data_IF_100987434105
#
_entry.id   IF_100987434105
#
_cell.length_a   1.000
_cell.length_b   1.000
_cell.length_c   1.000
_cell.angle_alpha   90.00
_cell.angle_beta   90.00
_cell.angle_gamma   90.00
#
_symmetry.space_group_name_H-M   'P 1'
#
loop_
_entity.id
_entity.type
_entity.pdbx_description
1 polymer ?
#
# COMPACT_ATOMS: atom_id res chain seq x y z
N UNK A 1 11.65 22.36 -23.71
CA UNK A 1 11.70 21.81 -22.82
C UNK A 1 11.86 22.10 -21.09
N UNK A 2 12.46 23.05 -20.96
CA UNK A 2 12.81 23.74 -19.85
C UNK A 2 11.58 24.73 -19.47
N UNK A 3 10.98 25.50 -20.51
CA UNK A 3 9.69 26.66 -20.59
C UNK A 3 8.56 25.64 -20.45
N UNK A 4 8.29 24.71 -21.32
CA UNK A 4 6.85 23.58 -21.19
C UNK A 4 7.23 23.42 -19.61
N UNK A 5 7.83 23.19 -19.23
CA UNK A 5 8.30 22.35 -17.47
C UNK A 5 7.87 23.65 -16.69
N UNK A 6 8.13 24.70 -17.27
CA UNK A 6 7.86 25.90 -16.16
C UNK A 6 6.40 26.56 -16.12
N UNK A 7 5.87 26.68 -17.44
CA UNK A 7 4.57 26.73 -17.83
C UNK A 7 3.86 26.09 -17.09
N UNK A 8 4.04 24.42 -17.15
CA UNK A 8 3.35 23.06 -16.70
C UNK A 8 3.40 23.80 -14.81
N UNK A 9 4.40 24.06 -14.68
CA UNK A 9 4.07 24.62 -13.03
C UNK A 9 3.89 25.41 -12.70
N UNK A 10 3.47 27.05 -13.28
CA UNK A 10 2.71 27.82 -13.07
C UNK A 10 1.27 27.97 -13.62
N UNK A 11 1.24 27.12 -14.58
CA UNK A 11 -0.47 26.46 -14.46
C UNK A 11 -1.02 25.74 -13.34
N UNK A 12 -0.02 24.31 -12.96
CA UNK A 12 -0.48 23.97 -11.65
C UNK A 12 -0.85 24.77 -10.29
N UNK A 13 -0.19 25.48 -10.00
CA UNK A 13 0.06 26.53 -9.34
C UNK A 13 -1.25 27.45 -9.24
N UNK A 14 -1.44 27.86 -10.05
CA UNK A 14 -2.76 29.07 -10.35
C UNK A 14 -3.91 28.13 -10.33
N UNK A 15 -4.25 26.61 -10.95
CA UNK A 15 -5.09 25.85 -10.99
C UNK A 15 -5.42 25.60 -9.23
N UNK A 16 -4.40 25.31 -8.49
CA UNK A 16 -4.38 25.06 -6.82
C UNK A 16 -4.67 26.06 -6.32
N UNK A 17 -4.36 27.12 -6.58
CA UNK A 17 -4.62 28.62 -5.85
C UNK A 17 -6.05 29.01 -6.03
N UNK A 18 -6.26 28.81 -7.43
CA UNK A 18 -8.05 29.78 -7.43
C UNK A 18 -9.04 28.41 -6.79
N UNK A 19 -8.22 27.10 -6.61
CA UNK A 19 -8.99 25.86 -6.15
C UNK A 19 -9.34 25.99 -4.70
N UNK A 20 -7.92 26.22 -3.85
CA UNK A 20 -7.64 26.75 -2.88
C UNK A 20 -9.03 27.70 -2.23
N UNK A 21 -8.83 29.26 -2.87
CA UNK A 21 -9.80 30.52 -3.00
C UNK A 21 -11.57 29.98 -3.01
N UNK A 22 -11.59 29.02 -4.00
CA UNK A 22 -13.13 28.81 -4.28
C UNK A 22 -13.57 28.09 -3.10
N UNK A 23 -12.61 26.74 -2.80
CA UNK A 23 -13.10 26.16 -1.35
C UNK A 23 -13.28 27.18 -0.10
N UNK A 24 -12.35 27.70 0.00
CA UNK A 24 -12.48 28.81 1.17
C UNK A 24 -13.51 30.01 1.03
N UNK A 25 -14.18 30.26 0.05
CA UNK A 25 -15.23 31.20 0.23
C UNK A 25 -16.78 29.59 0.35
N UNK A 26 -16.61 28.61 -0.62
CA UNK A 26 -17.87 28.00 0.00
C UNK A 26 -17.60 27.17 1.63
N UNK A 27 -16.68 27.69 2.06
CA UNK A 27 -16.53 26.77 3.56
C UNK A 27 -17.15 27.82 4.31
N UNK A 28 -16.79 28.98 4.41
CA UNK A 28 -16.99 30.47 4.98
C UNK A 28 -18.46 30.17 4.43
N UNK A 29 -19.26 30.30 3.53
CA UNK A 29 -20.51 30.19 3.30
C UNK A 29 -21.44 29.29 3.87
N UNK A 30 -20.83 28.22 4.04
CA UNK A 30 -21.34 26.78 4.78
C UNK A 30 -20.74 25.97 5.61
N UNK A 31 -21.09 26.66 7.05
CA UNK A 31 -20.71 26.05 8.18
C UNK A 31 -20.79 24.40 8.81
N UNK A 32 -21.58 24.01 8.13
CA UNK A 32 -21.71 23.17 8.38
C UNK A 32 -20.96 21.98 7.45
N UNK A 33 -21.06 22.34 6.55
CA UNK A 33 -19.80 21.59 5.72
C UNK A 33 -18.88 21.82 5.79
N UNK A 34 -18.39 23.32 6.32
CA UNK A 34 -17.16 23.29 6.92
C UNK A 34 -16.50 22.22 8.21
N UNK A 35 -17.82 22.13 9.29
CA UNK A 35 -17.62 21.33 10.35
C UNK A 35 -17.22 19.90 9.97
N UNK A 36 -17.69 19.17 8.96
CA UNK A 36 -17.88 18.46 8.53
C UNK A 36 -16.58 17.80 7.87
N UNK A 37 -16.12 18.41 7.07
CA UNK A 37 -14.64 18.65 5.91
C UNK A 37 -14.03 18.74 7.42
N UNK A 38 -13.47 19.54 8.18
CA UNK A 38 -12.63 20.06 9.06
C UNK A 38 -12.47 18.45 10.15
N UNK A 39 -13.82 17.80 10.47
CA UNK A 39 -13.65 16.41 10.89
C UNK A 39 -13.13 15.33 9.87
N UNK A 40 -13.58 15.51 8.88
CA UNK A 40 -12.51 14.67 8.51
C UNK A 40 -11.03 14.85 8.40
N UNK A 41 -10.49 16.23 8.03
CA UNK A 41 -9.14 16.86 7.82
C UNK A 41 -8.47 16.37 9.00
N UNK A 42 -9.20 16.61 11.00
CA UNK A 42 -8.44 16.25 11.72
C UNK A 42 -8.94 14.55 11.81
N UNK A 43 -9.49 13.83 11.41
CA UNK A 43 -9.50 12.26 11.24
C UNK A 43 -8.24 11.89 11.10
N UNK A 44 -8.28 12.30 9.73
CA UNK A 44 -7.20 12.05 8.57
C UNK A 44 -5.47 12.48 9.67
N UNK A 45 -5.44 13.67 10.12
CA UNK A 45 -4.18 13.94 10.54
C UNK A 45 -4.21 12.78 12.17
N UNK A 46 -5.23 12.71 13.09
CA UNK A 46 -5.08 11.75 13.90
C UNK A 46 -4.61 10.61 13.55
N UNK A 47 -5.06 9.95 12.64
CA UNK A 47 -4.89 8.20 12.17
C UNK A 47 -3.15 8.46 11.17
N UNK A 48 -2.68 9.45 10.81
CA UNK A 48 -1.05 9.88 10.02
C UNK A 48 -0.34 9.82 11.61
N UNK A 49 -1.04 10.39 12.56
CA UNK A 49 0.36 9.99 14.13
C UNK A 49 -0.13 8.74 14.66
N UNK A 50 -1.59 8.51 14.36
CA UNK A 50 -0.98 6.86 14.69
C UNK A 50 -0.17 6.08 13.96
N UNK A 51 -0.42 6.19 13.07
CA UNK A 51 0.73 5.69 11.71
C UNK A 51 2.40 5.63 12.41
N UNK A 52 2.68 7.18 12.51
CA UNK A 52 4.06 7.40 13.02
C UNK A 52 4.03 7.03 14.55
N UNK A 53 3.62 6.96 14.92
CA UNK A 53 3.72 6.54 16.60
C UNK A 53 4.12 4.84 16.53
N UNK A 54 3.24 4.18 15.94
CA UNK A 54 2.94 2.87 15.43
C UNK A 54 4.63 2.52 14.89
N UNK A 55 4.92 3.29 14.21
CA UNK A 55 6.20 2.64 13.40
C UNK A 55 7.65 3.28 14.32
N UNK A 56 7.48 4.12 14.76
CA UNK A 56 8.53 4.27 15.67
C UNK A 56 8.62 3.25 16.89
N UNK A 57 7.67 1.84 17.24
CA UNK A 57 8.02 1.28 18.17
C UNK A 57 8.18 0.21 16.94
N UNK A 58 7.83 -0.35 15.67
CA UNK A 58 8.03 -0.74 14.71
C UNK A 58 9.77 -1.30 14.42
N UNK A 59 10.33 0.21 14.18
CA UNK A 59 12.04 -0.51 14.16
C UNK A 59 12.67 -1.09 13.08
N UNK A 60 12.25 -1.16 12.17
CA UNK A 60 12.40 -2.67 10.99
C UNK A 60 12.35 -3.78 11.56
N UNK A 61 11.42 -4.21 12.53
CA UNK A 61 10.92 -5.31 13.19
C UNK A 61 9.78 -6.10 12.18
N UNK A 62 9.14 -5.32 11.54
CA UNK A 62 8.31 -5.69 10.48
C UNK A 62 8.81 -6.54 9.42
N UNK A 63 9.92 -5.33 8.97
CA UNK A 63 10.65 -5.76 7.82
C UNK A 63 11.50 -7.19 8.02
N UNK A 64 12.04 -7.62 9.22
CA UNK A 64 12.86 -8.66 9.28
C UNK A 64 11.91 -9.97 9.77
N UNK A 65 10.32 -9.83 9.85
CA UNK A 65 9.91 -10.29 10.26
C UNK A 65 9.22 -11.16 8.60
N UNK A 66 8.48 -10.03 7.75
CA UNK A 66 8.30 -9.88 6.98
C UNK A 66 9.35 -11.55 5.68
N UNK A 67 10.55 -10.99 6.55
CA UNK A 67 11.64 -11.96 5.16
C UNK A 67 11.40 -13.28 5.69
N UNK A 68 11.20 -13.69 6.75
CA UNK A 68 11.23 -14.74 7.69
C UNK A 68 10.02 -15.67 7.97
N UNK A 69 8.79 -15.04 7.75
CA UNK A 69 7.48 -15.14 8.14
C UNK A 69 6.24 -15.34 6.88
N UNK A 70 6.72 -15.20 5.68
CA UNK A 70 6.00 -15.67 4.48
C UNK A 70 5.76 -16.75 3.84
N UNK A 71 6.75 -17.70 4.13
CA UNK A 71 6.71 -19.33 3.60
C UNK A 71 5.76 -19.57 3.29
N UNK A 72 4.73 -19.63 3.72
CA UNK A 72 3.04 -20.45 3.81
C UNK A 72 2.01 -19.24 3.51
N UNK A 73 1.06 -19.61 2.83
CA UNK A 73 0.20 -18.46 2.56
C UNK A 73 -0.78 -18.50 4.20
N UNK A 74 -0.72 -19.01 4.86
CA UNK A 74 -1.28 -18.74 6.10
C UNK A 74 -0.40 -17.51 7.08
N UNK A 75 0.82 -17.54 7.01
CA UNK A 75 1.99 -17.02 7.21
C UNK A 75 1.65 -15.37 6.62
N UNK A 76 1.57 -15.35 5.89
CA UNK A 76 1.86 -14.60 5.14
C UNK A 76 0.13 -13.65 5.40
N UNK A 77 -0.80 -14.11 5.02
CA UNK A 77 -2.02 -14.02 6.06
C UNK A 77 -2.09 -13.09 6.97
N UNK A 78 -2.04 -14.23 8.26
CA UNK A 78 -1.71 -14.09 9.54
C UNK A 78 -0.50 -12.28 9.52
N UNK A 79 0.59 -12.25 8.45
CA UNK A 79 1.48 -11.11 8.47
C UNK A 79 0.66 -10.10 8.59
N UNK A 80 0.72 -10.17 6.76
CA UNK A 80 -0.86 -8.63 6.48
C UNK A 80 -1.87 -8.44 7.83
N UNK A 81 -2.34 -9.22 8.03
CA UNK A 81 -3.46 -8.58 9.15
C UNK A 81 -2.72 -8.13 10.34
N UNK A 82 -1.96 -9.08 11.14
CA UNK A 82 -1.45 -7.98 12.32
C UNK A 82 -0.76 -6.92 12.04
N UNK A 83 0.51 -6.78 10.85
CA UNK A 83 0.99 -5.83 10.36
C UNK A 83 -0.32 -4.72 10.42
N UNK A 84 -0.98 -4.66 9.71
CA UNK A 84 -2.53 -4.13 9.26
C UNK A 84 -2.94 -3.26 10.62
N UNK A 85 -3.50 -4.35 11.45
CA UNK A 85 -3.91 -3.63 12.55
C UNK A 85 -3.18 -2.86 13.85
N UNK A 86 -1.73 -3.34 13.74
CA UNK A 86 -0.72 -3.01 14.37
C UNK A 86 -0.50 -0.79 13.74
N UNK A 87 -0.23 -1.22 12.48
CA UNK A 87 0.10 -0.04 11.90
C UNK A 87 -1.43 0.70 11.70
N UNK A 88 -2.41 0.33 11.60
CA UNK A 88 -3.91 0.55 10.61
C UNK A 88 -3.43 1.50 10.01
N UNK A 89 -3.30 0.82 9.10
CA UNK A 89 -3.43 1.57 7.60
C UNK A 89 -2.51 -0.11 6.35
N UNK A 90 -3.76 -0.15 6.08
CA UNK A 90 -3.55 -1.48 4.57
C UNK A 90 -2.87 -0.31 3.62
N UNK A 91 -3.07 0.28 3.56
CA UNK A 91 -2.07 0.86 2.31
C UNK A 91 -0.48 0.95 2.35
N UNK A 92 -0.27 1.06 3.85
CA UNK A 92 1.39 1.15 4.60
C UNK A 92 1.75 -0.32 3.92
N UNK A 93 1.21 -1.13 4.03
CA UNK A 93 1.49 -2.76 4.36
C UNK A 93 1.25 -3.15 2.90
N UNK A 94 0.67 -2.61 2.20
CA UNK A 94 0.75 -3.04 0.61
C UNK A 94 1.46 -2.38 -0.08
N UNK A 95 1.97 -1.06 0.45
CA UNK A 95 3.27 -0.41 -0.25
C UNK A 95 4.85 -1.43 -0.01
N UNK A 96 4.71 -1.91 1.37
CA UNK A 96 5.84 -2.38 1.63
C UNK A 96 5.89 -3.62 0.95
N UNK A 97 4.64 -4.44 0.97
CA UNK A 97 4.76 -5.89 0.23
C UNK A 97 5.21 -5.47 -1.16
N UNK A 98 4.90 -4.44 -1.66
CA UNK A 98 5.02 -4.49 -3.48
C UNK A 98 6.74 -4.12 -3.27
N UNK A 99 7.14 -3.38 -2.73
CA UNK A 99 8.20 -3.19 -2.28
C UNK A 99 9.29 -4.30 -2.27
N UNK A 100 9.06 -5.03 -1.43
CA UNK A 100 9.63 -6.63 -1.31
C UNK A 100 9.32 -7.56 -2.04
N UNK A 101 8.16 -7.11 -3.12
CA UNK A 101 7.75 -8.39 -3.93
C UNK A 101 9.11 -7.84 -5.48
N UNK A 102 8.81 -6.95 -5.31
CA UNK A 102 9.69 -5.85 -6.59
C UNK A 102 11.21 -5.86 -5.97
N UNK A 103 11.85 -6.30 -5.05
CA UNK A 103 13.35 -6.76 -4.73
C UNK A 103 13.64 -8.38 -4.69
N UNK A 104 12.41 -9.07 -5.21
CA UNK A 104 12.53 -10.36 -5.18
C UNK A 104 12.43 -11.11 -3.82
N UNK A 105 12.18 -10.27 -2.55
CA UNK A 105 12.26 -10.77 -1.42
C UNK A 105 11.40 -12.02 -0.98
N UNK A 106 9.86 -11.84 -1.59
CA UNK A 106 9.11 -12.44 -1.22
C UNK A 106 8.83 -13.23 -2.92
N UNK A 107 7.93 -14.41 -2.52
CA UNK A 107 7.42 -14.44 -4.13
C UNK A 107 5.52 -13.84 -4.60
N UNK A 108 5.40 -13.79 -5.42
CA UNK A 108 3.39 -13.17 -5.69
C UNK A 108 2.85 -13.56 -5.00
N UNK A 109 2.55 -15.01 -4.74
CA UNK A 109 1.52 -15.74 -3.94
C UNK A 109 1.70 -15.22 -2.64
N UNK A 110 3.02 -15.30 -2.03
CA UNK A 110 3.32 -14.46 -0.10
C UNK A 110 2.70 -13.07 -0.68
N UNK A 111 2.95 -12.18 -1.23
CA UNK A 111 2.40 -10.79 -1.61
C UNK A 111 1.15 -10.95 -1.56
N UNK A 112 0.52 -11.88 -2.35
CA UNK A 112 -0.91 -12.16 -2.20
C UNK A 112 -1.47 -11.75 -0.84
N UNK A 113 -1.02 -12.84 -0.32
CA UNK A 113 -1.37 -13.46 1.10
C UNK A 113 -1.23 -12.09 1.82
N UNK A 114 -0.16 -11.62 2.00
CA UNK A 114 -0.23 -10.03 2.87
C UNK A 114 -1.13 -9.08 2.05
N UNK A 115 -1.70 -9.25 1.27
CA UNK A 115 -3.02 -8.12 0.69
C UNK A 115 -3.99 -8.83 1.32
N UNK A 116 -4.50 -9.80 1.19
CA UNK A 116 -5.57 -10.71 1.60
C UNK A 116 -5.48 -9.83 3.02
N UNK A 117 -4.77 -10.96 4.04
CA UNK A 117 -4.35 -10.38 5.26
C UNK A 117 -4.59 -8.85 5.89
N UNK A 118 -4.11 -7.97 4.84
CA UNK A 118 -3.91 -6.75 5.28
C UNK A 118 -5.33 -5.99 5.07
N UNK A 119 -6.85 -6.59 4.20
CA UNK A 119 -7.64 -6.16 3.86
C UNK A 119 -8.36 -6.81 5.22
N UNK A 120 -8.10 -8.20 5.74
CA UNK A 120 -9.10 -8.54 6.83
C UNK A 120 -8.41 -7.49 8.22
N UNK A 121 -7.00 -7.29 8.05
CA UNK A 121 -6.62 -6.70 9.42
C UNK A 121 -7.25 -5.12 9.39
N UNK A 122 -7.48 -4.33 8.30
CA UNK A 122 -8.04 -2.93 8.20
C UNK A 122 -9.67 -3.04 8.72
N UNK A 123 -10.15 -3.94 8.91
CA UNK A 123 -11.38 -4.42 9.95
C UNK A 123 -11.32 -3.82 11.64
N UNK A 124 -10.22 -4.28 11.55
CA UNK A 124 -9.83 -3.44 13.21
C UNK A 124 -10.43 -1.86 13.39
N UNK A 125 -9.75 -1.51 11.94
CA UNK A 125 -10.19 0.32 12.57
C UNK A 125 -11.64 0.42 12.62
N UNK A 126 -12.33 -0.59 11.80
CA UNK A 126 -13.83 -0.24 11.95
C UNK A 126 -14.12 -0.51 13.10
N UNK A 127 -13.74 -1.88 13.86
CA UNK A 127 -14.41 -1.83 15.39
C UNK A 127 -13.43 -0.53 16.28
N UNK A 128 -12.51 -0.14 16.23
CA UNK A 128 -12.55 0.84 16.98
C UNK A 128 -12.98 2.31 16.89
N UNK A 129 -13.68 2.87 15.11
CA UNK A 129 -14.57 3.69 15.16
C UNK A 129 -15.65 3.61 16.00
N UNK A 130 -16.53 2.23 15.52
CA UNK A 130 -17.45 1.98 16.33
C UNK A 130 -17.58 1.68 18.31
N UNK A 131 -16.36 1.39 18.51
CA UNK A 131 -16.35 1.01 19.95
C UNK A 131 -15.64 2.49 20.25
N UNK A 132 -15.72 3.58 19.70
CA UNK A 132 -15.39 4.45 20.52
C UNK A 132 -16.57 5.52 19.99
N UNK A 133 -17.20 5.36 19.76
CA UNK A 133 -18.74 6.10 19.12
C UNK A 133 -19.53 5.88 20.89
N UNK A 134 -19.35 4.83 21.41
CA UNK A 134 -20.48 4.53 22.38
C UNK A 134 -19.70 5.27 23.97
N UNK A 135 -18.62 5.54 24.12
CA UNK A 135 -18.44 6.06 25.18
C UNK A 135 -18.24 7.60 24.44
N UNK A 136 -18.14 8.28 26.29
CA UNK A 136 -18.07 9.96 26.18
C UNK A 136 -16.72 10.31 26.16
N UNK A 137 -16.06 10.10 24.79
CA UNK A 137 -14.81 9.74 24.74
C UNK A 137 -14.49 11.23 24.15
N UNK A 138 -15.21 12.61 23.84
CA UNK A 138 -14.91 13.67 23.63
C UNK A 138 -14.17 14.03 25.02
N UNK A 139 -14.74 13.55 26.06
CA UNK A 139 -13.73 13.85 26.97
C UNK A 139 -12.61 13.66 27.14
N UNK A 140 -12.11 12.19 26.84
CA UNK A 140 -10.60 11.85 26.67
C UNK A 140 -10.08 12.41 25.58
N UNK A 141 -10.53 13.13 24.54
CA UNK A 141 -9.91 13.27 23.36
C UNK A 141 -8.89 14.28 24.07
N UNK A 142 -8.96 15.24 24.37
CA UNK A 142 -8.31 16.50 25.38
C UNK A 142 -7.39 16.50 25.99
N UNK A 143 -7.46 15.69 27.06
CA UNK A 143 -6.12 14.98 27.86
C UNK A 143 -5.13 14.22 27.07
N UNK A 144 -6.08 13.19 26.10
CA UNK A 144 -4.78 12.71 25.80
C UNK A 144 -4.15 13.34 24.48
N UNK A 145 -4.95 14.95 23.83
CA UNK A 145 -3.75 15.78 22.85
C UNK A 145 -2.72 16.40 23.99
N UNK A 146 -3.15 16.84 25.17
CA UNK A 146 -2.36 17.31 25.80
C UNK A 146 -0.98 16.36 26.49
N UNK A 147 -1.25 15.19 27.05
CA UNK A 147 -0.28 14.07 26.96
C UNK A 147 0.88 14.11 25.94
N UNK A 148 0.05 13.94 24.65
CA UNK A 148 0.49 13.19 23.61
C UNK A 148 1.66 14.37 23.52
N UNK A 149 1.46 15.78 23.12
CA UNK A 149 2.28 16.44 23.14
C UNK A 149 3.61 16.75 23.96
N UNK A 150 2.72 16.57 25.18
CA UNK A 150 4.29 16.60 26.37
C UNK A 150 5.36 15.32 26.16
N UNK A 151 4.90 14.27 25.29
CA UNK A 151 5.45 12.92 25.36
C UNK A 151 6.36 13.24 23.62
N UNK A 152 5.39 14.02 22.48
CA UNK A 152 5.86 14.11 21.29
C UNK A 152 7.69 15.13 21.20
N UNK A 153 7.57 16.14 22.32
CA UNK A 153 8.63 16.60 22.45
C UNK A 153 10.02 16.32 23.03
N UNK A 154 9.84 14.71 23.55
CA UNK A 154 10.69 14.18 23.82
C UNK A 154 11.53 13.60 22.64
N UNK A 155 13.02 13.63 23.24
CA UNK A 155 14.19 13.63 22.71
C UNK A 155 14.19 11.98 22.16
N UNK A 156 13.47 11.38 22.94
CA UNK A 156 13.52 9.67 22.76
C UNK A 156 12.74 9.28 21.88
N UNK A 157 13.17 8.60 21.00
CA UNK A 157 12.19 8.02 19.51
C UNK A 157 10.89 7.55 20.21
N UNK A 158 11.08 6.59 21.13
CA UNK A 158 10.27 5.42 22.01
C UNK A 158 9.16 6.25 22.43
N UNK A 159 9.60 7.25 23.31
CA UNK A 159 8.24 8.67 24.30
C UNK A 159 7.73 9.41 22.80
N UNK A 160 8.24 9.68 21.57
CA UNK A 160 7.99 10.44 20.80
C UNK A 160 7.01 9.64 20.05
N UNK A 161 7.21 8.03 19.65
CA UNK A 161 5.76 7.77 19.01
C UNK A 161 4.96 7.33 20.49
N UNK A 162 5.14 7.14 21.33
CA UNK A 162 3.92 7.09 22.29
C UNK A 162 3.09 8.96 22.29
N UNK A 163 3.89 9.48 22.04
CA UNK A 163 3.54 11.01 21.97
C UNK A 163 2.31 11.30 20.57
N UNK A 164 3.21 10.37 19.33
CA UNK A 164 2.23 10.70 18.23
C UNK A 164 0.85 9.94 18.35
N UNK A 165 1.35 8.91 19.49
CA UNK A 165 0.05 7.62 19.67
C UNK A 165 -1.08 8.80 20.25
N UNK A 166 -0.78 9.29 21.55
CA UNK A 166 -2.01 9.80 21.63
C UNK A 166 -2.16 11.13 21.20
N UNK A 167 -1.90 11.68 20.53
CA UNK A 167 -2.08 12.99 19.64
C UNK A 167 -3.28 12.12 18.24
N UNK A 168 -2.64 11.16 17.77
CA UNK A 168 -3.14 10.35 17.12
C UNK A 168 -4.60 10.00 17.61
N UNK A 169 -4.99 9.31 18.55
CA UNK A 169 -6.20 8.73 19.53
C UNK A 169 -6.85 10.56 19.45
N UNK A 170 -6.18 11.59 20.11
CA UNK A 170 -6.97 12.52 20.91
C UNK A 170 -7.57 13.32 19.15
N UNK A 171 -6.54 13.31 18.23
CA UNK A 171 -7.55 13.78 16.63
C UNK A 171 -8.43 12.88 15.93
N UNK A 172 -7.94 11.34 16.24
CA UNK A 172 -8.97 10.50 15.80
C UNK A 172 -10.64 10.83 16.59
N UNK A 173 -10.40 11.05 17.91
CA UNK A 173 -11.95 11.15 18.61
C UNK A 173 -12.13 12.68 18.24
N UNK A 174 -12.02 13.75 17.93
CA UNK A 174 -12.21 15.29 17.71
C UNK A 174 -12.70 15.03 16.27
N UNK A 175 -12.04 14.70 15.52
CA UNK A 175 -12.63 14.18 14.39
C UNK A 175 -13.96 13.51 13.85
N UNK A 176 -13.90 12.14 14.83
CA UNK A 176 -15.41 11.65 14.66
C UNK A 176 -16.42 12.46 15.22
N UNK A 177 -16.17 12.85 16.17
CA UNK A 177 -16.71 14.30 16.95
C UNK A 177 -17.41 15.10 16.06
N UNK A 178 -16.38 16.27 15.08
CA UNK A 178 -16.67 16.73 14.44
C UNK A 178 -17.76 16.27 13.29
N UNK A 179 -17.41 15.39 12.70
CA UNK A 179 -17.97 14.44 11.71
C UNK A 179 -19.35 14.15 12.18
N UNK A 180 -19.57 13.72 13.21
CA UNK A 180 -20.63 13.49 13.85
C UNK A 180 -21.81 14.93 14.03
N UNK A 181 -21.07 15.97 14.72
CA UNK A 181 -21.67 17.29 14.98
C UNK A 181 -22.04 17.74 13.34
N UNK A 182 -21.57 17.51 12.26
CA UNK A 182 -21.14 18.02 11.24
C UNK A 182 -22.61 17.66 10.48
N UNK A 183 -22.92 16.21 10.37
CA UNK A 183 -24.27 15.50 9.82
C UNK A 183 -25.45 15.60 10.74
N UNK A 184 -25.38 16.02 11.70
CA UNK A 184 -26.33 16.68 12.63
C UNK A 184 -26.91 17.57 12.18
N UNK A 185 -26.00 18.56 12.14
CA UNK A 185 -26.43 20.43 11.30
C UNK A 185 -27.09 20.44 9.86
N UNK A 186 -25.99 19.40 9.14
CA UNK A 186 -26.36 19.21 7.82
C UNK A 186 -27.56 18.57 7.45
N UNK A 187 -28.21 17.97 8.49
CA UNK A 187 -29.78 17.34 8.35
C UNK A 187 -30.81 18.52 7.92
N UNK A 188 -30.58 19.80 8.80
CA UNK A 188 -31.15 21.13 8.56
C UNK A 188 -31.03 21.73 6.84
N UNK A 189 -30.25 21.41 6.26
CA UNK A 189 -29.94 21.83 4.86
C UNK A 189 -30.14 21.07 3.57
N UNK A 190 -29.65 19.67 3.74
CA UNK A 190 -29.95 18.51 2.75
C UNK A 190 -30.35 17.32 4.33
N UNK A 191 -31.75 16.88 3.60
CA UNK A 191 -32.23 15.67 4.18
C UNK A 191 -31.64 14.03 3.60
N UNK A 192 -30.35 14.04 3.83
CA UNK A 192 -30.09 12.87 2.98
C UNK A 192 -30.77 11.60 2.95
N UNK A 193 -31.41 11.24 4.21
CA UNK A 193 -32.48 10.50 4.24
C UNK A 193 -33.60 9.98 3.21
N UNK A 194 -34.06 11.57 2.26
CA UNK A 194 -34.65 11.30 0.71
C UNK A 194 -33.71 10.88 -0.19
N UNK A 195 -32.60 10.69 -0.34
CA UNK A 195 -31.94 9.50 -0.59
C UNK A 195 -31.91 8.44 -0.78
N UNK A 196 -31.58 7.53 0.35
CA UNK A 196 -32.37 6.27 1.27
C UNK A 196 -33.09 5.11 -0.26
N UNK A 197 -32.52 4.88 -1.12
CA UNK A 197 -32.89 4.04 -1.53
C UNK A 197 -33.09 2.45 -1.00
N UNK A 198 -34.38 2.01 -1.09
CA UNK A 198 -34.57 0.67 -0.52
C UNK A 198 -34.03 -0.61 -1.91
N UNK A 199 -33.50 -1.57 -1.84
CA UNK A 199 -33.69 -2.76 -2.12
C UNK A 199 -32.36 -2.59 -3.34
N UNK A 200 -31.68 -3.23 -4.40
CA UNK A 200 -31.01 -3.29 -5.04
C UNK A 200 -30.13 -1.67 -5.57
N UNK A 201 -31.22 -0.89 -5.85
CA UNK A 201 -30.82 0.45 -5.94
C UNK A 201 -29.97 0.70 -5.19
N UNK A 202 -30.58 0.80 -3.77
CA UNK A 202 -29.67 2.04 -3.01
C UNK A 202 -28.18 1.34 -2.63
N UNK A 203 -28.06 -0.67 -2.67
CA UNK A 203 -26.84 -0.86 -2.67
C UNK A 203 -26.33 -0.45 -3.97
N UNK A 204 -26.36 -0.30 -4.97
CA UNK A 204 -25.42 0.09 -6.19
C UNK A 204 -24.71 1.19 -5.79
N UNK A 205 -25.96 2.49 -5.70
CA UNK A 205 -25.80 3.83 -5.24
C UNK A 205 -24.61 4.48 -4.40
N UNK A 206 -25.02 3.35 -3.18
CA UNK A 206 -24.48 3.66 -1.76
C UNK A 206 -23.00 2.76 -2.16
N UNK A 207 -22.48 1.38 -3.20
CA UNK A 207 -21.45 1.14 -2.59
C UNK A 207 -20.64 2.34 -4.19
N UNK A 208 -21.17 2.43 -5.07
CA UNK A 208 -20.85 3.35 -5.74
C UNK A 208 -20.36 4.71 -4.83
N UNK A 209 -21.24 5.29 -3.82
CA UNK A 209 -20.49 6.40 -3.30
C UNK A 209 -19.64 6.10 -2.40
N UNK A 210 -19.32 5.07 -1.31
CA UNK A 210 -18.56 4.65 -0.54
C UNK A 210 -16.98 4.21 -1.42
N UNK A 211 -17.34 3.48 -2.50
CA UNK A 211 -15.77 3.44 -3.80
C UNK A 211 -15.23 5.11 -3.95
N UNK A 212 -16.36 5.64 -4.31
CA UNK A 212 -15.35 7.28 -4.76
C UNK A 212 -15.20 7.95 -3.97
N UNK A 213 -15.81 7.63 -2.34
CA UNK A 213 -15.24 8.86 -1.10
C UNK A 213 -13.91 8.02 -1.08
N UNK A 214 -14.11 6.68 -0.72
CA UNK A 214 -12.48 6.18 -0.49
C UNK A 214 -11.29 6.71 -1.51
N UNK A 215 -12.07 6.43 -2.89
CA UNK A 215 -10.73 6.38 -3.92
C UNK A 215 -10.55 7.94 -3.78
N UNK A 216 -11.06 8.81 -3.75
CA UNK A 216 -11.08 10.78 -3.39
C UNK A 216 -10.37 10.57 -1.97
N UNK A 217 -10.77 10.18 -1.24
CA UNK A 217 -9.89 10.34 -0.21
C UNK A 217 -8.72 9.47 0.42
N UNK A 218 -8.62 8.75 -0.21
CA UNK A 218 -7.46 7.48 -0.41
C UNK A 218 -7.31 6.86 1.05
N UNK A 219 -8.46 6.55 1.98
CA UNK A 219 -8.40 6.31 3.50
C UNK A 219 -9.90 5.28 3.44
N UNK A 220 -9.93 4.30 3.44
CA UNK A 220 -10.93 3.46 3.62
C UNK A 220 -11.18 3.68 5.10
N UNK A 221 -10.74 3.93 5.99
CA UNK A 221 -10.94 4.14 7.51
C UNK A 221 -11.44 5.28 7.89
N UNK A 222 -11.21 6.41 6.93
CA UNK A 222 -11.72 8.13 6.92
C UNK A 222 -13.35 7.97 6.64
N UNK A 223 -13.15 7.25 5.07
CA UNK A 223 -14.70 6.92 4.76
C UNK A 223 -15.22 6.18 5.42
N UNK A 224 -15.19 5.38 6.41
CA UNK A 224 -15.93 4.37 6.94
C UNK A 224 -16.12 5.54 8.27
N UNK A 225 -15.51 6.26 9.01
CA UNK A 225 -16.00 6.89 9.79
C UNK A 225 -17.20 8.23 9.73
N UNK A 226 -17.11 8.66 8.18
CA UNK A 226 -17.96 9.29 7.96
C UNK A 226 -19.51 8.51 7.43
N UNK A 227 -19.11 7.03 7.06
CA UNK A 227 -20.55 6.20 6.63
C UNK A 227 -21.06 6.19 8.63
N UNK A 228 -20.05 5.77 9.35
CA UNK A 228 -20.64 5.16 10.70
C UNK A 228 -21.17 6.49 11.36
N UNK A 229 -20.59 7.87 11.21
CA UNK A 229 -21.62 8.52 11.69
C UNK A 229 -22.59 9.47 10.75
N UNK A 230 -22.80 9.36 9.87
CA UNK A 230 -23.81 9.43 8.58
C UNK A 230 -25.29 8.41 9.22
N UNK A 231 -24.79 7.06 9.59
CA UNK A 231 -26.04 6.15 10.57
C UNK A 231 -26.12 6.68 11.09
N UNK A 232 -25.38 6.89 12.82
CA UNK A 232 -25.65 7.36 13.68
C UNK A 232 -26.57 8.55 13.63
N UNK A 233 -26.30 9.84 12.71
CA UNK A 233 -26.80 11.11 12.53
C UNK A 233 -28.33 10.67 11.69
N UNK A 234 -28.68 9.42 11.72
CA UNK A 234 -29.80 9.05 10.82
C UNK A 234 -30.17 9.53 9.18
N UNK A 235 -28.96 10.03 8.68
CA UNK A 235 -28.78 10.10 7.18
C UNK A 235 -28.98 9.01 6.36
N UNK A 236 -28.49 7.63 6.84
CA UNK A 236 -28.73 6.77 6.16
C UNK A 236 -28.83 5.41 6.45
N UNK A 237 -29.90 4.69 6.16
CA UNK A 237 -29.93 3.18 6.61
C UNK A 237 -28.80 2.41 7.26
N UNK A 238 -29.10 1.37 7.67
CA UNK A 238 -28.94 -0.03 7.95
C UNK A 238 -28.28 0.03 6.11
N UNK A 239 -28.80 -0.39 5.98
CA UNK A 239 -28.64 -1.37 4.52
C UNK A 239 -27.65 -0.43 3.48
N UNK A 240 -27.97 0.44 3.32
CA UNK A 240 -27.26 1.59 3.14
C UNK A 240 -25.42 1.86 3.41
N UNK A 241 -25.62 1.93 4.20
CA UNK A 241 -24.51 1.97 5.14
C UNK A 241 -23.49 0.98 5.16
N UNK A 242 -24.20 -0.14 4.46
CA UNK A 242 -23.36 -1.73 4.47
C UNK A 242 -23.10 -1.90 2.97
N UNK A 243 -24.03 -1.08 2.46
CA UNK A 243 -23.18 -1.72 0.67
C UNK A 243 -22.64 -0.04 0.73
N UNK A 244 -22.64 1.16 1.25
CA UNK A 244 -21.49 2.22 1.35
C UNK A 244 -20.10 1.26 2.15
N UNK A 245 -20.11 0.68 3.06
CA UNK A 245 -19.13 -0.35 3.42
C UNK A 245 -18.58 -0.74 2.60
N UNK A 246 -19.50 -1.74 1.79
CA UNK A 246 -18.46 -3.04 0.57
C UNK A 246 -18.01 -1.75 -0.21
N UNK A 247 -18.45 -0.95 -0.37
CA UNK A 247 -17.68 0.63 -1.38
C UNK A 247 -16.48 0.85 -1.11
N UNK A 248 -16.00 0.61 0.34
CA UNK A 248 -14.84 1.20 0.57
C UNK A 248 -13.56 -0.01 0.28
N UNK A 249 -14.04 -0.83 0.30
CA UNK A 249 -12.98 -1.78 -0.28
C UNK A 249 -12.61 -1.51 -1.57
N UNK A 250 -13.97 -1.68 -2.25
CA UNK A 250 -13.51 -0.96 -4.29
C UNK A 250 -12.60 0.17 -4.30
N UNK A 251 -13.45 1.13 -3.40
CA UNK A 251 -12.26 2.26 -3.47
C UNK A 251 -11.18 2.69 -3.14
N UNK A 252 -10.90 1.39 -1.98
CA UNK A 252 -9.47 1.14 -2.20
C UNK A 252 -8.35 0.48 -2.58
N UNK A 253 -8.69 0.22 -3.68
CA UNK A 253 -7.67 0.03 -4.92
C UNK A 253 -7.22 0.64 -5.70
N UNK A 254 -7.90 1.93 -5.63
CA UNK A 254 -7.47 2.88 -6.22
C UNK A 254 -5.85 3.32 -5.71
N UNK A 255 -5.69 3.23 -4.56
CA UNK A 255 -4.73 3.62 -3.77
C UNK A 255 -3.34 2.65 -3.76
N UNK A 256 -4.03 1.20 -4.28
CA UNK A 256 -3.37 0.53 -4.78
C UNK A 256 -2.54 0.35 -6.02
N UNK A 257 -3.49 0.71 -6.79
CA UNK A 257 -3.05 0.98 -8.48
C UNK A 257 -2.12 1.91 -8.65
N UNK A 258 -2.78 3.20 -7.85
CA UNK A 258 -1.72 4.29 -8.17
C UNK A 258 0.02 3.96 -7.43
N UNK A 259 -0.13 3.79 -6.34
CA UNK A 259 1.15 2.85 -5.50
C UNK A 259 2.03 2.51 -6.36
N UNK A 260 1.08 1.05 -7.31
CA UNK A 260 2.18 0.32 -8.59
C UNK A 260 2.36 1.10 -9.84
N UNK A 261 2.21 2.40 -10.28
CA UNK A 261 2.26 2.81 -11.67
C UNK A 261 3.81 3.14 -11.49
N UNK A 262 4.60 3.45 -10.11
CA UNK A 262 5.67 3.54 -10.25
C UNK A 262 6.80 2.32 -10.00
N UNK A 263 6.34 1.43 -9.51
CA UNK A 263 6.82 0.09 -9.45
C UNK A 263 6.71 -0.68 -11.03
N UNK A 264 8.29 -1.58 -10.36
CA UNK A 264 8.26 -2.91 -11.50
C UNK A 264 7.12 -3.34 -11.69
N UNK A 265 7.18 -4.66 -12.79
CA UNK A 265 5.78 -5.70 -13.01
C UNK A 265 5.15 -6.14 -12.03
N UNK A 266 5.97 -6.90 -11.02
CA UNK A 266 5.83 -7.80 -10.04
C UNK A 266 4.99 -6.69 -8.74
N UNK A 267 5.37 -5.27 -8.91
CA UNK A 267 4.35 -4.48 -7.98
C UNK A 267 2.82 -4.12 -8.95
N UNK A 268 3.13 -4.29 -9.92
CA UNK A 268 1.70 -4.52 -10.78
C UNK A 268 0.51 -5.30 -10.95
N UNK A 269 1.60 -6.72 -11.05
CA UNK A 269 0.84 -7.78 -10.72
C UNK A 269 -0.01 -8.11 -8.87
N UNK A 270 0.66 -7.44 -8.14
CA UNK A 270 0.11 -7.57 -6.89
C UNK A 270 -0.97 -6.30 -6.82
N UNK A 271 -0.72 -4.87 -7.26
CA UNK A 271 -1.87 -4.30 -7.35
C UNK A 271 -3.27 -5.01 -8.12
N UNK A 272 -3.07 -5.72 -9.29
CA UNK A 272 -3.86 -6.47 -10.24
C UNK A 272 -4.53 -7.54 -9.05
N UNK A 273 -3.72 -7.92 -8.06
CA UNK A 273 -4.31 -8.96 -7.55
C UNK A 273 -5.61 -8.45 -6.60
N UNK A 274 -4.73 -7.13 -5.54
CA UNK A 274 -5.92 -6.35 -5.15
C UNK A 274 -7.30 -5.92 -5.46
N UNK A 275 -7.43 -5.77 -7.06
CA UNK A 275 -8.13 -5.48 -7.71
C UNK A 275 -9.05 -6.88 -7.96
N UNK A 276 -8.86 -7.99 -8.26
CA UNK A 276 -9.17 -9.30 -8.04
C UNK A 276 -10.10 -9.78 -6.95
N UNK A 277 -9.26 -9.33 -5.82
CA UNK A 277 -10.06 -9.64 -4.80
C UNK A 277 -11.11 -8.61 -4.25
N UNK A 278 -10.77 -7.34 -4.20
CA UNK A 278 -11.72 -6.32 -3.55
C UNK A 278 -12.96 -6.42 -4.70
N UNK A 279 -13.01 -6.67 -5.94
CA UNK A 279 -13.86 -6.40 -6.73
C UNK A 279 -14.54 -7.99 -6.70
N UNK A 280 -13.74 -8.94 -6.37
CA UNK A 280 -14.44 -10.44 -6.69
C UNK A 280 -15.48 -10.70 -5.34
N UNK A 281 -14.97 -10.06 -4.31
CA UNK A 281 -15.93 -10.02 -3.03
C UNK A 281 -16.96 -9.21 -3.19
N UNK A 282 -16.64 -8.20 -3.71
CA UNK A 282 -18.01 -6.68 -3.56
C UNK A 282 -19.38 -7.49 -4.31
N UNK A 283 -18.38 -7.75 -5.89
CA UNK A 283 -19.40 -8.60 -6.64
C UNK A 283 -20.57 -10.03 -5.95
N UNK A 284 -19.88 -10.83 -5.39
CA UNK A 284 -19.72 -12.38 -4.68
C UNK A 284 -20.99 -11.50 -3.44
N UNK A 285 -21.00 -10.24 -2.74
CA UNK A 285 -21.88 -10.11 -1.52
C UNK A 285 -23.14 -9.40 -2.38
N UNK A 286 -22.65 -8.83 -3.04
CA UNK A 286 -23.94 -8.12 -4.25
C UNK A 286 -24.84 -8.91 -4.53
N UNK A 287 -24.41 -10.06 -4.98
CA UNK A 287 -25.20 -10.91 -5.38
C UNK A 287 -26.10 -11.66 -4.20
N UNK A 288 -25.49 -12.26 -3.01
CA UNK A 288 -26.43 -12.17 -2.12
C UNK A 288 -26.61 -11.75 -0.71
N UNK A 289 -26.39 -10.41 -1.28
CA UNK A 289 -26.65 -8.80 -0.29
C UNK A 289 -28.09 -9.03 0.96
N UNK A 290 -29.08 -9.26 0.55
CA UNK A 290 -30.67 -9.72 1.16
C UNK A 290 -29.86 -11.02 2.01
N UNK A 291 -29.44 -12.17 1.92
CA UNK A 291 -29.47 -13.33 2.12
C UNK A 291 -28.25 -12.60 3.21
N UNK A 292 -27.05 -12.01 2.90
CA UNK A 292 -26.07 -11.69 4.04
C UNK A 292 -26.08 -11.07 4.84
N UNK A 293 -27.26 -10.14 4.70
CA UNK A 293 -27.88 -8.89 5.97
C UNK A 293 -28.74 -9.95 7.22
N UNK A 294 -29.86 -11.10 6.71
CA UNK A 294 -30.24 -12.03 7.27
C UNK A 294 -29.47 -12.74 7.99
N UNK A 295 -28.59 -12.96 7.50
CA UNK A 295 -27.20 -13.94 8.32
C UNK A 295 -26.24 -12.73 9.13
N UNK A 296 -26.26 -11.71 9.14
CA UNK A 296 -25.70 -10.82 9.92
C UNK A 296 -26.15 -10.84 10.84
N UNK A 297 -27.88 -10.03 10.75
CA UNK A 297 -28.80 -10.32 11.70
C UNK A 297 -29.01 -11.74 12.82
N UNK A 298 -28.95 -12.56 11.96
CA UNK A 298 -28.70 -13.96 12.64
C UNK A 298 -27.47 -13.90 14.03
N UNK A 299 -26.48 -13.69 12.94
CA UNK A 299 -25.05 -13.41 14.20
C UNK A 299 -24.85 -12.90 15.07
N UNK A 300 -25.94 -10.99 14.88
CA UNK A 300 -25.58 -10.19 15.76
C UNK A 300 -26.92 -10.73 17.02
N UNK A 301 -27.34 -11.22 16.76
CA UNK A 301 -28.46 -11.83 17.78
C UNK A 301 -27.65 -13.20 19.10
N UNK A 302 -27.13 -13.81 18.15
CA UNK A 302 -26.41 -14.94 18.68
C UNK A 302 -24.63 -14.20 19.47
N UNK A 303 -24.45 -12.68 19.15
CA UNK A 303 -23.28 -12.33 19.38
C UNK A 303 -23.44 -11.06 20.56
N UNK A 304 -25.38 -10.81 20.48
CA UNK A 304 -25.43 -10.08 21.41
C UNK A 304 -24.94 -8.59 21.36
N UNK A 305 -25.20 -8.31 20.13
CA UNK A 305 -24.66 -7.19 19.58
C UNK A 305 -26.34 -6.19 18.74
N UNK A 306 -26.72 -5.37 19.96
CA UNK A 306 -27.89 -4.49 19.47
C UNK A 306 -27.46 -3.38 18.85
N UNK A 307 -26.43 -2.68 18.98
CA UNK A 307 -26.00 -1.50 18.32
C UNK A 307 -25.84 -1.50 16.74
N UNK A 308 -26.53 -0.68 16.14
CA UNK A 308 -26.19 -0.47 14.60
C UNK A 308 -25.26 -0.39 14.28
N UNK A 309 -24.23 0.32 14.67
CA UNK A 309 -22.90 0.75 14.16
C UNK A 309 -21.83 -0.32 14.37
N UNK A 310 -22.48 -0.98 15.44
CA UNK A 310 -21.23 -2.42 15.80
C UNK A 310 -21.81 -3.38 14.53
N UNK A 311 -23.19 -3.04 14.12
CA UNK A 311 -23.22 -4.32 12.82
C UNK A 311 -22.65 -3.93 11.46
N UNK A 312 -21.98 -2.38 11.52
CA UNK A 312 -21.34 -2.27 10.28
C UNK A 312 -20.30 -3.27 10.65
N UNK A 313 -19.68 -2.95 11.93
CA UNK A 313 -18.22 -3.23 11.89
C UNK A 313 -17.73 -5.17 11.78
N UNK A 314 -18.99 -5.42 12.36
CA UNK A 314 -19.29 -7.19 12.10
C UNK A 314 -19.10 -7.23 10.83
N UNK A 315 -19.75 -6.33 9.87
CA UNK A 315 -20.59 -6.84 8.60
C UNK A 315 -18.88 -6.58 7.11
N UNK A 316 -18.31 -5.18 8.01
CA UNK A 316 -17.16 -5.52 7.47
C UNK A 316 -15.91 -6.82 7.32
N UNK A 317 -15.91 -6.88 8.59
CA UNK A 317 -15.21 -7.93 9.34
C UNK A 317 -15.39 -9.46 8.78
N UNK A 318 -16.93 -9.95 8.27
CA UNK A 318 -17.51 -11.17 7.90
C UNK A 318 -17.08 -10.86 6.02
N UNK A 319 -17.38 -9.72 5.50
CA UNK A 319 -17.04 -10.16 4.38
C UNK A 319 -15.86 -10.36 3.80
N UNK A 320 -14.87 -9.84 4.30
CA UNK A 320 -13.41 -9.52 4.22
C UNK A 320 -13.02 -10.96 4.86
N UNK A 321 -13.51 -11.35 5.93
CA UNK A 321 -13.25 -13.19 6.16
C UNK A 321 -13.80 -13.71 5.12
N UNK A 322 -14.95 -13.79 4.76
CA UNK A 322 -15.12 -15.04 3.72
C UNK A 322 -14.52 -14.64 2.40
N UNK A 323 -13.78 -13.69 2.21
CA UNK A 323 -13.05 -13.10 0.82
C UNK A 323 -11.70 -13.83 1.27
N UNK A 324 -11.15 -13.78 2.44
CA UNK A 324 -10.02 -14.21 2.31
C UNK A 324 -9.96 -16.01 2.53
N UNK A 325 -10.53 -16.46 3.12
CA UNK A 325 -10.79 -17.65 3.47
C UNK A 325 -11.15 -18.48 1.62
N UNK A 326 -12.23 -17.48 1.03
CA UNK A 326 -12.42 -17.95 -0.54
C UNK A 326 -11.60 -18.13 -1.73
N UNK A 327 -10.47 -16.50 -1.49
CA UNK A 327 -9.93 -16.52 -2.60
C UNK A 327 -8.41 -16.75 -2.32
N UNK A 328 -8.00 -17.49 -0.91
CA UNK A 328 -6.79 -18.24 -0.62
C UNK A 328 -6.60 -19.37 -1.47
N UNK A 329 -7.76 -20.11 -1.41
CA UNK A 329 -8.00 -21.50 -2.15
C UNK A 329 -7.47 -21.08 -3.36
N UNK A 330 -7.62 -20.48 -4.52
CA UNK A 330 -7.58 -19.26 -5.51
C UNK A 330 -6.25 -18.92 -6.24
N UNK A 331 -5.55 -18.98 -5.11
CA UNK A 331 -4.16 -18.18 -5.08
C UNK A 331 -3.16 -18.02 -6.22
N UNK A 332 -2.98 -19.83 -6.58
CA UNK A 332 -2.68 -20.23 -7.59
C UNK A 332 -2.54 -20.23 -8.64
N UNK A 333 -4.30 -20.28 -9.00
CA UNK A 333 -4.90 -19.86 -10.24
C UNK A 333 -4.55 -18.21 -10.37
N UNK A 334 -4.47 -17.31 -9.69
CA UNK A 334 -4.37 -16.24 -9.49
C UNK A 334 -3.10 -15.54 -10.10
N UNK A 335 -2.30 -16.05 -9.19
CA UNK A 335 -0.76 -16.10 -9.73
C UNK A 335 -0.64 -17.03 -11.25
N UNK A 336 -1.36 -17.34 -11.46
CA UNK A 336 -1.09 -18.46 -13.10
C UNK A 336 -1.54 -16.91 -14.10
N UNK A 337 -2.91 -16.51 -13.31
CA UNK A 337 -3.50 -15.49 -14.78
C UNK A 337 -2.50 -14.73 -14.68
N UNK A 338 -2.44 -13.73 -13.33
CA UNK A 338 -1.26 -12.79 -13.59
C UNK A 338 -0.27 -13.05 -14.58
N UNK A 339 0.32 -14.23 -14.31
CA UNK A 339 1.61 -13.83 -14.76
C UNK A 339 1.62 -14.84 -16.68
N UNK A 340 0.23 -14.44 -16.89
CA UNK A 340 0.01 -14.53 -18.62
C UNK A 340 -0.56 -13.42 -18.77
N UNK A 341 -1.13 -12.50 -17.82
CA UNK A 341 -1.86 -11.52 -18.66
C UNK A 341 -0.44 -10.01 -18.56
N UNK A 342 -0.16 -9.99 -17.19
CA UNK A 342 0.83 -8.73 -17.01
C UNK A 342 2.22 -9.61 -17.41
N UNK A 343 2.66 -9.10 -18.82
CA UNK A 343 3.93 -9.49 -19.13
C UNK A 343 5.29 -8.16 -19.03
N UNK A 344 6.10 -8.82 -18.90
CA UNK A 344 7.32 -7.93 -19.46
C UNK A 344 7.09 -7.23 -20.91
N UNK A 345 7.40 -5.79 -21.00
CA UNK A 345 7.37 -5.27 -22.44
C UNK A 345 8.83 -6.14 -22.95
N UNK A 346 8.43 -6.76 -23.99
CA UNK A 346 10.00 -7.23 -24.76
C UNK A 346 10.46 -5.94 -25.75
N UNK A 347 11.21 -5.90 -24.30
CA UNK A 347 12.29 -4.55 -25.29
C UNK A 347 13.78 -5.96 -25.39
N UNK A 348 14.03 -6.50 -26.34
CA UNK A 348 14.70 -7.44 -26.50
C UNK A 348 16.25 -6.54 -26.50
N UNK A 349 16.82 -5.36 -26.63
CA UNK A 349 17.91 -4.67 -26.73
C UNK A 349 18.43 -4.39 -25.40
N UNK A 350 17.83 -3.67 -24.40
CA UNK A 350 18.55 -3.29 -23.46
C UNK A 350 18.01 -3.67 -21.89
N UNK A 351 18.90 -4.05 -20.92
CA UNK A 351 18.87 -4.29 -19.59
C UNK A 351 17.92 -3.48 -19.17
N UNK A 352 17.22 -4.19 -17.68
CA UNK A 352 16.59 -2.88 -17.15
C UNK A 352 16.69 -3.41 -16.11
N UNK A 353 17.02 -2.41 -14.80
CA UNK A 353 17.00 -3.11 -13.79
C UNK A 353 15.68 -4.10 -13.23
N UNK A 354 16.37 -4.43 -12.06
CA UNK A 354 14.99 -5.81 -12.34
C UNK A 354 14.74 -5.88 -10.53
N UNK A 355 15.27 -5.24 -9.53
CA UNK A 355 14.94 -5.32 -8.07
C UNK A 355 15.44 -3.84 -7.24
N UNK A 356 15.34 -3.25 -8.22
CA UNK A 356 15.67 -1.28 -7.47
C UNK A 356 14.27 -1.12 -7.96
N UNK A 357 13.82 -0.42 -7.13
CA UNK A 357 12.62 -0.12 -7.11
C UNK A 357 12.91 1.64 -6.12
N UNK A 358 12.57 2.48 -6.86
CA UNK A 358 12.28 3.68 -5.89
C UNK A 358 11.77 3.72 -4.61
N UNK A 359 10.85 3.35 -4.31
CA UNK A 359 10.28 2.92 -2.84
C UNK A 359 11.27 2.74 -2.01
N UNK A 360 12.20 1.38 -2.29
CA UNK A 360 12.63 0.72 -1.51
C UNK A 360 13.78 1.73 -0.66
N UNK A 361 14.54 2.64 -1.05
CA UNK A 361 15.91 3.58 -0.65
C UNK A 361 14.63 4.03 0.60
N UNK A 362 13.90 4.10 1.30
CA UNK A 362 13.38 4.40 2.71
C UNK A 362 13.59 3.09 3.68
N UNK A 363 13.65 2.04 3.10
CA UNK A 363 13.74 0.77 3.92
C UNK A 363 15.33 0.20 3.47
N UNK A 364 15.80 0.47 4.96
CA UNK A 364 17.90 0.07 4.88
C UNK A 364 18.09 -0.95 4.19
N UNK A 365 17.26 -2.06 5.14
CA UNK A 365 17.72 -3.34 4.99
C UNK A 365 17.04 -4.31 3.43
N UNK A 366 16.07 -3.89 2.99
CA UNK A 366 15.78 -4.15 1.85
C UNK A 366 16.25 -3.18 0.72
N UNK A 367 16.70 -2.16 0.98
CA UNK A 367 17.43 -1.35 -0.43
C UNK A 367 19.30 -1.97 -0.21
N UNK A 368 19.94 -2.84 0.97
CA UNK A 368 20.86 -3.24 0.66
C UNK A 368 20.95 -4.20 -0.24
N UNK A 369 19.26 -4.98 0.31
CA UNK A 369 19.61 -6.51 -0.64
C UNK A 369 18.81 -6.25 -1.98
N UNK A 370 17.94 -4.84 -2.06
CA UNK A 370 17.98 -4.75 -3.87
C UNK A 370 18.90 -4.69 -4.37
N UNK A 371 20.32 -4.15 -3.53
CA UNK A 371 21.59 -3.61 -4.25
C UNK A 371 22.20 -4.69 -4.58
N UNK A 372 22.23 -6.07 -3.40
CA UNK A 372 22.91 -7.19 -3.59
C UNK A 372 22.58 -7.86 -4.89
N UNK A 373 21.34 -7.96 -5.29
CA UNK A 373 20.59 -8.95 -6.12
C UNK A 373 20.88 -7.85 -7.18
N UNK A 374 20.83 -6.67 -7.75
CA UNK A 374 20.83 -6.22 -8.78
C UNK A 374 22.50 -5.78 -9.20
N UNK A 375 22.90 -5.47 -8.40
CA UNK A 375 24.83 -6.04 -8.50
C UNK A 375 25.19 -7.80 -9.10
N UNK A 376 24.35 -8.49 -8.45
CA UNK A 376 24.50 -10.28 -8.38
C UNK A 376 23.64 -10.00 -10.39
N UNK A 377 22.69 -9.31 -11.08
CA UNK A 377 22.38 -9.28 -12.23
C UNK A 377 23.37 -8.64 -13.18
N UNK A 378 23.87 -7.36 -12.40
CA UNK A 378 25.20 -6.93 -13.14
C UNK A 378 26.39 -7.79 -13.25
N UNK A 379 26.69 -8.58 -12.46
CA UNK A 379 27.72 -9.64 -12.29
C UNK A 379 27.60 -10.60 -12.99
N UNK A 380 26.44 -11.03 -13.15
CA UNK A 380 25.95 -12.61 -14.32
C UNK A 380 26.12 -11.73 -15.86
N UNK A 381 25.94 -10.29 -16.32
CA UNK A 381 25.81 -10.12 -17.47
C UNK A 381 26.78 -9.75 -17.98
N UNK A 382 27.94 -9.15 -16.95
CA UNK A 382 29.45 -8.40 -17.21
C UNK A 382 30.28 -9.79 -17.47
N UNK A 383 30.08 -10.99 -16.68
CA UNK A 383 30.50 -12.21 -17.17
C UNK A 383 30.23 -12.89 -18.41
N UNK A 384 28.89 -13.13 -18.78
CA UNK A 384 28.72 -13.46 -20.01
C UNK A 384 28.94 -12.36 -21.41
N UNK A 385 28.73 -11.25 -20.84
CA UNK A 385 29.94 -10.16 -22.38
C UNK A 385 31.28 -10.67 -22.42
N UNK A 386 32.08 -11.28 -21.01
CA UNK A 386 33.65 -11.23 -21.54
C UNK A 386 33.43 -12.96 -21.63
N UNK A 387 32.97 -13.63 -20.92
CA UNK A 387 32.95 -14.75 -21.96
C UNK A 387 32.79 -15.23 -23.12
N UNK A 388 31.81 -14.39 -23.65
CA UNK A 388 31.59 -14.14 -25.34
C UNK A 388 32.65 -13.51 -26.23
N UNK A 389 33.06 -12.41 -25.23
CA UNK A 389 34.54 -11.94 -25.77
C UNK A 389 35.59 -12.65 -26.12
N UNK A 390 36.00 -13.83 -25.14
CA UNK A 390 36.96 -14.96 -25.47
C UNK A 390 36.63 -15.60 -26.02
N UNK A 391 35.16 -15.89 -26.53
CA UNK A 391 34.87 -16.43 -27.95
C UNK A 391 34.12 -18.24 -27.08
N UNK A 392 33.78 -17.81 -25.47
CA UNK A 392 33.52 -19.01 -24.88
C UNK A 392 32.14 -18.78 -24.42
N UNK A 393 31.25 -19.81 -23.92
CA UNK A 393 29.70 -19.83 -23.17
C UNK A 393 30.08 -19.80 -21.71
N UNK A 394 29.11 -19.46 -21.51
CA UNK A 394 29.36 -19.15 -19.77
C UNK A 394 28.95 -20.49 -19.06
N UNK A 395 28.39 -21.64 -19.67
CA UNK A 395 28.55 -23.04 -19.76
C UNK A 395 29.80 -23.98 -19.70
N UNK A 396 30.61 -23.33 -20.89
CA UNK A 396 31.86 -24.04 -21.27
C UNK A 396 33.06 -23.47 -19.73
N UNK A 397 32.76 -22.89 -19.83
CA UNK A 397 33.60 -21.94 -18.30
C UNK A 397 32.96 -22.56 -16.58
N UNK A 398 31.89 -22.51 -16.84
CA UNK A 398 31.01 -23.09 -15.71
C UNK A 398 31.41 -24.92 -15.02
N UNK A 399 31.80 -25.37 -16.80
CA UNK A 399 31.83 -26.82 -16.52
C UNK A 399 33.04 -27.53 -15.91
N UNK A 400 32.60 -28.85 -15.31
CA UNK A 400 33.70 -29.45 -14.91
C UNK A 400 34.84 -29.97 -15.84
N UNK A 401 34.56 -29.89 -16.90
CA UNK A 401 35.23 -30.07 -17.95
C UNK A 401 36.86 -29.41 -17.97
N UNK A 402 37.54 -30.09 -18.56
CA UNK A 402 39.12 -30.11 -18.92
C UNK A 402 39.54 -28.74 -20.34
N UNK A 403 39.98 -27.88 -19.94
CA UNK A 403 39.95 -26.70 -21.19
C UNK A 403 40.29 -27.37 -22.06
N UNK A 404 41.04 -28.72 -22.36
CA UNK A 404 41.53 -29.14 -23.69
C UNK A 404 39.98 -29.63 -24.44
N UNK A 405 39.18 -29.95 -23.48
CA UNK A 405 38.18 -30.64 -23.84
C UNK A 405 37.14 -29.67 -24.96
N UNK A 406 37.40 -28.57 -23.68
CA UNK A 406 36.08 -27.43 -24.22
C UNK A 406 37.05 -26.79 -25.57
N UNK A 407 38.22 -26.63 -25.54
CA UNK A 407 39.01 -26.44 -26.65
C UNK A 407 38.49 -26.90 -28.14
N UNK A 408 38.28 -28.29 -27.86
CA UNK A 408 38.26 -29.58 -29.04
C UNK A 408 37.08 -29.84 -29.55
N UNK A 409 36.09 -29.14 -28.37
CA UNK A 409 34.78 -29.26 -28.88
C UNK A 409 34.60 -27.81 -29.25
N UNK A 410 34.88 -26.77 -29.38
CA UNK A 410 35.01 -25.22 -29.84
C UNK A 410 34.63 -25.24 -31.14
N UNK A 411 33.25 -24.81 -31.21
CA UNK A 411 33.12 -24.72 -32.93
C UNK A 411 33.50 -23.03 -33.03
N UNK A 412 34.78 -22.94 -34.02
CA UNK A 412 34.55 -21.71 -34.21
C UNK A 412 33.97 -20.73 -34.84
N UNK A 413 32.82 -20.36 -34.62
CA UNK A 413 31.86 -19.32 -35.24
C UNK A 413 31.83 -18.15 -34.60
N UNK A 414 32.76 -17.45 -34.78
CA UNK A 414 32.78 -16.11 -33.64
C UNK A 414 31.85 -15.36 -34.87
N UNK A 415 30.47 -14.99 -34.17
CA UNK A 415 30.05 -13.93 -34.40
C UNK A 415 30.34 -12.74 -33.94
N UNK A 416 30.43 -11.76 -34.91
CA UNK A 416 31.18 -10.69 -34.32
C UNK A 416 30.09 -9.93 -33.15
N UNK A 417 30.77 -10.07 -31.97
CA UNK A 417 29.80 -9.22 -30.84
C UNK A 417 30.81 -8.11 -30.77
N UNK A 418 29.62 -7.35 -31.40
CA UNK A 418 29.52 -5.96 -30.81
C UNK A 418 29.59 -5.50 -29.44
N UNK A 419 30.59 -5.45 -28.96
CA UNK A 419 30.97 -5.64 -27.25
C UNK A 419 30.86 -3.74 -26.96
N UNK A 420 30.77 -2.84 -27.93
CA UNK A 420 30.49 -1.57 -27.35
C UNK A 420 28.71 -1.56 -27.20
N UNK A 421 27.91 -2.01 -27.88
CA UNK A 421 26.71 -2.31 -27.86
C UNK A 421 26.03 -3.03 -26.59
N UNK A 422 26.90 -3.95 -26.33
CA UNK A 422 26.38 -4.70 -25.26
C UNK A 422 26.76 -3.98 -23.94
N UNK A 423 27.94 -3.47 -23.80
CA UNK A 423 28.01 -2.63 -22.89
C UNK A 423 27.11 -1.46 -22.94
N UNK A 424 26.56 -0.63 -23.19
CA UNK A 424 26.15 0.50 -23.82
C UNK A 424 24.49 -0.03 -23.09
N UNK A 425 23.80 -1.61 -23.68
CA UNK A 425 23.04 -1.95 -23.65
C UNK A 425 22.46 -2.63 -22.29
N UNK A 426 23.49 -3.11 -22.20
CA UNK A 426 23.46 -4.35 -20.84
C UNK A 426 24.02 -4.25 -19.22
N UNK A 427 25.06 -3.23 -19.76
CA UNK A 427 26.32 -2.96 -18.29
C UNK A 427 25.92 -1.34 -17.93
N UNK A 428 26.27 -0.49 -18.92
CA UNK A 428 26.32 0.72 -18.11
C UNK A 428 24.66 1.12 -17.96
N UNK A 429 23.71 0.44 -18.50
CA UNK A 429 22.48 0.95 -18.01
C UNK A 429 21.92 0.57 -16.30
N UNK A 430 22.68 -0.85 -15.97
CA UNK A 430 22.43 -1.55 -15.16
C UNK A 430 23.43 -0.81 -13.82
N UNK A 431 24.56 -0.21 -14.24
CA UNK A 431 25.64 0.54 -13.39
C UNK A 431 25.23 1.94 -13.06
N UNK A 432 24.31 2.45 -13.85
CA UNK A 432 23.54 3.72 -13.71
C UNK A 432 22.67 3.82 -12.61
N UNK A 433 21.82 2.73 -12.58
CA UNK A 433 21.05 2.38 -11.75
C UNK A 433 21.09 2.09 -10.40
N UNK A 434 22.19 1.28 -10.52
CA UNK A 434 23.11 0.96 -9.23
C UNK A 434 23.32 2.02 -8.28
N UNK A 435 24.35 3.22 -9.45
CA UNK A 435 24.57 4.35 -8.89
C UNK A 435 23.86 5.36 -7.74
N UNK A 436 22.33 6.00 -9.15
CA UNK A 436 21.31 6.40 -8.47
C UNK A 436 20.86 6.38 -7.48
N UNK A 437 20.56 4.90 -7.50
CA UNK A 437 19.50 4.20 -6.36
C UNK A 437 20.48 4.00 -5.27
N UNK A 438 21.75 3.66 -4.91
CA UNK A 438 22.81 3.75 -3.76
C UNK A 438 23.34 5.54 -3.53
N UNK A 439 23.22 6.15 -4.30
CA UNK A 439 22.84 7.96 -3.92
C UNK A 439 21.51 8.16 -3.12
N UNK A 440 20.19 7.52 -3.89
CA UNK A 440 18.98 8.12 -3.31
C UNK A 440 18.88 7.20 -2.09
N UNK A 441 19.69 6.12 -1.54
CA UNK A 441 19.67 5.28 -0.24
C UNK A 441 19.76 5.69 0.67
N UNK A 442 21.35 6.40 0.24
CA UNK A 442 22.27 6.48 1.43
C UNK A 442 21.78 7.99 2.38
N UNK A 443 20.97 8.90 1.24
CA UNK A 443 19.99 10.20 1.72
C UNK A 443 19.10 9.32 3.22
N UNK A 444 18.58 8.13 3.24
CA UNK A 444 17.81 7.56 4.18
C UNK A 444 18.25 6.87 5.29
N UNK A 445 19.39 6.59 5.18
CA UNK A 445 20.16 5.26 6.05
C UNK A 445 20.88 6.67 7.10
N UNK A 446 21.11 6.50 8.14
CA UNK A 446 21.70 7.08 9.51
C UNK A 446 22.61 5.91 9.66
N UNK A 447 22.56 4.61 9.21
CA UNK A 447 23.80 4.06 10.12
C UNK A 447 24.70 3.55 9.13
N UNK A 448 25.96 3.85 10.06
CA UNK A 448 27.30 3.82 9.35
C UNK A 448 27.80 2.60 8.52
N UNK A 449 27.16 1.33 9.28
CA UNK A 449 27.61 -0.27 9.22
C UNK A 449 26.77 -0.26 7.94
N UNK A 450 25.49 0.18 7.46
CA UNK A 450 24.53 -0.01 6.42
C UNK A 450 25.57 0.83 5.55
N UNK A 451 25.58 2.27 5.21
CA UNK A 451 26.01 2.71 4.39
C UNK A 451 27.57 2.34 3.99
N UNK A 452 27.88 1.76 4.88
CA UNK A 452 29.23 0.91 4.28
C UNK A 452 28.66 0.08 3.38
N UNK A 453 28.02 -1.13 3.62
CA UNK A 453 27.33 -1.77 3.01
C UNK A 453 26.98 -1.58 1.29
N UNK A 454 26.32 -0.04 1.56
CA UNK A 454 25.82 0.19 0.26
C UNK A 454 26.69 0.75 -0.82
N UNK A 455 27.90 1.33 -0.12
CA UNK A 455 28.87 1.83 -0.67
C UNK A 455 29.85 0.78 -0.91
N UNK A 456 30.01 -0.41 -1.10
CA UNK A 456 30.97 -1.83 -1.05
C UNK A 456 30.12 -2.04 -2.71
N UNK A 457 28.81 -1.99 -1.95
CA UNK A 457 27.72 -2.86 -3.48
C UNK A 457 27.97 -1.71 -4.81
N UNK A 458 28.27 -0.19 -4.54
CA UNK A 458 28.34 1.07 -5.37
C UNK A 458 29.80 1.01 -6.08
N UNK A 459 31.13 0.27 -5.15
CA UNK A 459 32.48 0.21 -5.95
C UNK A 459 32.30 -1.21 -6.35
N UNK A 460 31.46 -2.49 -5.56
CA UNK A 460 31.71 -3.54 -6.76
C UNK A 460 31.16 -3.11 -8.62
N UNK A 461 29.42 -2.62 -7.81
CA UNK A 461 29.22 -2.16 -9.46
C UNK A 461 29.77 -1.56 -9.92
N UNK A 462 31.05 -0.54 -9.76
CA UNK A 462 31.73 0.20 -10.98
C UNK A 462 33.36 -0.66 -11.27
N UNK A 463 33.55 -1.97 -10.29
CA UNK A 463 34.67 -2.21 -10.67
C UNK A 463 34.47 -2.91 -12.20
N UNK A 464 33.14 -3.95 -11.96
CA UNK A 464 32.63 -4.72 -12.80
C UNK A 464 32.31 -4.18 -14.33
N UNK A 465 31.90 -2.33 -14.56
CA UNK A 465 31.77 -2.04 -15.56
C UNK A 465 32.96 -1.84 -16.13
N UNK A 466 34.01 -1.32 -15.02
CA UNK A 466 35.16 -0.99 -15.73
C UNK A 466 36.09 -2.09 -16.28
N UNK A 467 35.51 -3.75 -16.05
CA UNK A 467 36.29 -5.02 -16.49
C UNK A 467 35.66 -5.31 -17.56
N UNK A 468 34.84 -4.60 -18.36
CA UNK A 468 34.10 -5.31 -20.27
C UNK A 468 34.40 -3.43 -20.38
#
# INVERSE_FOLDING_TARGET
>A
MQEERNSLKYFKFISWSIFTLVLIFILIRYDELANLLAGVAILLIGMTNLGIGFKAFSGGLLEKILAKSTDTKIKSILFGTLSTLIMQSSTLVSIITISFLSAGLISLGAGIGIIFGANLGNTASSWLIVGLTNIKISMLAIPLLIIGVLFFFQKDSVLKGLGNIFIGIGFFFLGVDYIKSGFENFKHIIDLSRFDFAGFKGVFVFLGLGALLTGVIQSSTATMAIIVAALLAGQISLENSLAATLGTSVGGVVTAVLASLSTNIEGKKLAFASCIFNFGIAFLIVLIFPYFIHFLNFLSIVLNIEDIALKVALFHTLFNLIGVVLFSFFTPQIVLFLNKIVKAPKDKNKDKPLYLDSSLVKFSDTAIEALRKESEHLYNNTYAIVAHAIGFSRKDIQSDKSFKEILENKKWFSKNVDLDYLYQTRIKVLFEAIIDFSTKAQVYINDETKNHKIFTFKMAAKNLAETT
#
